data_IF_012094758494
#
_entry.id   IF_012094758494
#
_cell.length_a   1.000
_cell.length_b   1.000
_cell.length_c   1.000
_cell.angle_alpha   90.00
_cell.angle_beta   90.00
_cell.angle_gamma   90.00
#
_symmetry.space_group_name_H-M   'P 1'
#
loop_
_entity.id
_entity.type
_entity.pdbx_description
1 polymer ?
#
# COMPACT_ATOMS: atom_id res chain seq x y z
N UNK A 1 -63.44 16.36 -31.15
CA UNK A 1 -63.79 17.51 -32.37
C UNK A 1 -62.76 18.53 -31.78
N UNK A 2 -61.44 19.29 -32.49
CA UNK A 2 -60.87 19.01 -33.76
C UNK A 2 -59.49 18.35 -33.70
N UNK A 3 -58.88 17.44 -34.42
CA UNK A 3 -58.08 17.32 -35.38
C UNK A 3 -57.31 18.35 -36.27
N UNK A 4 -55.73 18.55 -36.44
CA UNK A 4 -55.13 17.60 -36.76
C UNK A 4 -53.75 18.30 -37.58
N UNK A 5 -52.94 17.46 -36.80
CA UNK A 5 -51.62 17.27 -37.68
C UNK A 5 -50.94 18.40 -39.07
N UNK A 6 -49.81 19.10 -38.88
CA UNK A 6 -48.97 19.49 -39.59
C UNK A 6 -47.25 18.69 -39.33
N UNK A 7 -47.20 17.95 -39.66
CA UNK A 7 -45.09 17.72 -40.44
C UNK A 7 -45.05 18.60 -41.65
N UNK A 8 -44.14 19.19 -41.34
CA UNK A 8 -43.02 18.81 -42.53
C UNK A 8 -40.90 19.21 -41.96
N UNK A 9 -40.75 18.46 -42.01
CA UNK A 9 -39.29 17.88 -42.31
C UNK A 9 -38.79 19.37 -43.47
N UNK A 10 -37.10 20.18 -42.89
CA UNK A 10 -35.63 19.72 -43.64
C UNK A 10 -34.99 19.79 -42.16
N UNK A 11 -33.90 18.78 -43.08
CA UNK A 11 -32.74 18.33 -42.08
C UNK A 11 -31.44 19.14 -43.68
N UNK A 12 -30.74 20.06 -43.18
CA UNK A 12 -29.55 20.45 -44.48
C UNK A 12 -28.32 21.26 -42.97
N UNK A 13 -27.20 20.33 -43.14
CA UNK A 13 -25.91 19.89 -42.81
C UNK A 13 -25.50 21.59 -43.41
N UNK A 14 -24.65 22.02 -42.47
CA UNK A 14 -23.12 22.52 -42.58
C UNK A 14 -23.08 23.75 -43.80
N UNK A 15 -22.14 24.63 -43.20
CA UNK A 15 -20.97 24.88 -42.59
C UNK A 15 -20.44 26.83 -42.51
N UNK A 16 -19.62 26.46 -41.72
CA UNK A 16 -18.80 28.08 -41.18
C UNK A 16 -18.83 29.29 -42.15
N UNK A 17 -19.12 30.59 -41.09
CA UNK A 17 -18.44 31.63 -40.64
C UNK A 17 -18.68 32.24 -39.42
N UNK A 18 -17.62 33.19 -39.29
CA UNK A 18 -17.65 34.53 -38.74
C UNK A 18 -17.60 34.81 -36.94
N UNK A 19 -16.76 34.74 -36.54
CA UNK A 19 -16.32 35.40 -35.46
C UNK A 19 -17.07 36.73 -35.15
N UNK A 20 -17.52 36.97 -33.85
CA UNK A 20 -17.07 38.16 -33.42
C UNK A 20 -17.92 38.19 -31.28
N UNK A 21 -16.94 38.39 -30.73
CA UNK A 21 -17.40 39.02 -29.41
C UNK A 21 -18.60 39.22 -28.75
N UNK A 22 -18.99 39.02 -27.61
CA UNK A 22 -18.48 39.46 -26.12
C UNK A 22 -19.15 38.42 -24.95
N UNK A 23 -18.23 38.88 -23.87
CA UNK A 23 -18.80 39.15 -22.81
C UNK A 23 -17.55 39.11 -21.76
N UNK A 24 -17.62 40.75 -21.24
CA UNK A 24 -17.36 41.30 -20.05
C UNK A 24 -17.51 40.96 -19.37
N UNK A 25 -16.77 40.96 -17.76
CA UNK A 25 -16.61 40.55 -16.74
C UNK A 25 -18.22 40.20 -15.94
N UNK A 26 -18.32 39.12 -15.04
CA UNK A 26 -18.02 39.54 -13.26
C UNK A 26 -17.87 38.78 -12.60
N UNK A 27 -16.43 39.19 -11.53
CA UNK A 27 -16.58 38.78 -10.44
C UNK A 27 -16.16 37.13 -9.82
N UNK A 28 -14.93 37.01 -9.79
CA UNK A 28 -14.22 35.43 -8.97
C UNK A 28 -13.54 36.32 -8.00
N UNK A 29 -14.52 35.41 -6.85
CA UNK A 29 -14.12 36.13 -5.36
C UNK A 29 -13.28 34.66 -5.40
N UNK A 30 -11.61 35.43 -5.10
CA UNK A 30 -10.41 34.29 -4.52
C UNK A 30 -10.94 34.02 -3.09
N UNK A 31 -11.46 32.71 -2.74
CA UNK A 31 -11.19 32.19 -1.37
C UNK A 31 -9.97 31.57 -1.76
N UNK A 32 -9.02 32.80 -1.13
CA UNK A 32 -7.64 32.39 -0.56
C UNK A 32 -7.80 31.82 0.76
N UNK A 33 -7.26 30.39 0.75
CA UNK A 33 -6.59 29.61 1.69
C UNK A 33 -5.80 30.16 1.94
N UNK A 34 -5.38 30.46 3.25
CA UNK A 34 -4.50 30.88 4.33
C UNK A 34 -3.85 30.22 4.86
N UNK A 35 -2.91 29.58 3.44
CA UNK A 35 -1.88 28.46 3.89
C UNK A 35 -0.44 29.05 4.57
N UNK A 36 -0.51 29.57 5.25
CA UNK A 36 1.08 29.38 6.18
C UNK A 36 2.15 28.73 5.97
N UNK A 37 2.46 28.39 4.77
CA UNK A 37 3.32 27.37 4.67
C UNK A 37 4.93 28.28 4.05
N UNK A 38 5.81 28.76 4.61
CA UNK A 38 6.93 28.92 4.32
C UNK A 38 7.89 28.08 3.75
N UNK A 39 7.38 28.07 2.39
CA UNK A 39 7.45 26.74 1.42
C UNK A 39 9.25 26.61 1.20
N UNK A 40 9.88 26.29 1.79
CA UNK A 40 11.15 25.45 1.05
C UNK A 40 10.82 24.70 -0.09
N UNK A 41 9.77 24.17 -0.28
CA UNK A 41 9.29 23.92 -1.64
C UNK A 41 9.24 24.46 -2.55
N UNK A 42 9.21 25.67 -2.29
CA UNK A 42 8.70 26.68 -3.67
C UNK A 42 10.27 27.29 -4.41
N UNK A 43 11.37 27.27 -3.41
CA UNK A 43 12.22 27.49 -4.45
C UNK A 43 13.19 26.44 -5.18
N UNK A 44 12.59 25.29 -4.70
CA UNK A 44 13.23 24.36 -5.66
C UNK A 44 12.41 24.08 -7.52
N UNK A 45 11.23 24.48 -7.28
CA UNK A 45 10.34 24.49 -8.44
C UNK A 45 10.90 25.89 -9.33
N UNK A 46 11.64 27.07 -8.96
CA UNK A 46 11.72 28.20 -9.38
C UNK A 46 13.41 27.99 -10.52
N UNK A 47 14.13 26.68 -9.95
CA UNK A 47 15.52 26.56 -10.50
C UNK A 47 15.95 25.43 -11.23
N UNK A 48 15.23 24.50 -11.26
CA UNK A 48 15.22 23.08 -12.20
C UNK A 48 13.97 22.62 -12.41
N UNK A 49 13.37 22.91 -13.78
CA UNK A 49 12.40 22.49 -13.92
C UNK A 49 11.97 21.46 -14.70
N UNK A 50 12.89 20.31 -14.61
CA UNK A 50 13.07 18.92 -14.05
C UNK A 50 12.68 17.94 -13.00
N UNK A 51 13.67 18.94 -11.95
CA UNK A 51 13.24 18.20 -10.51
C UNK A 51 11.62 18.92 -10.52
N UNK A 52 11.38 20.25 -10.35
CA UNK A 52 9.97 20.24 -10.29
C UNK A 52 8.44 19.42 -10.79
N UNK A 53 9.08 19.14 -12.29
CA UNK A 53 8.11 18.08 -13.01
C UNK A 53 8.23 16.74 -12.33
N UNK A 54 9.23 16.19 -11.88
CA UNK A 54 9.41 14.91 -11.14
C UNK A 54 8.46 14.88 -9.66
N UNK A 55 8.83 16.23 -8.93
CA UNK A 55 8.10 16.46 -7.69
C UNK A 55 7.00 16.37 -7.81
N UNK A 56 6.44 17.11 -9.15
CA UNK A 56 5.22 17.26 -8.93
C UNK A 56 4.23 16.00 -9.47
N UNK A 57 4.93 15.07 -10.17
CA UNK A 57 4.63 13.39 -10.69
C UNK A 57 4.73 12.59 -9.45
N UNK A 58 5.42 12.43 -7.98
CA UNK A 58 5.21 12.02 -6.95
C UNK A 58 4.46 12.41 -5.91
N UNK A 59 3.72 13.78 -6.04
CA UNK A 59 3.10 14.48 -5.39
C UNK A 59 1.60 14.03 -5.96
N UNK A 60 1.02 13.96 -6.94
CA UNK A 60 0.11 13.09 -8.03
C UNK A 60 0.25 11.96 -7.39
N UNK A 61 0.97 10.85 -7.92
CA UNK A 61 0.64 9.34 -7.43
C UNK A 61 0.86 9.52 -5.72
N UNK A 62 1.27 9.68 -4.80
CA UNK A 62 0.93 9.92 -3.28
C UNK A 62 -0.29 10.73 -3.09
N UNK A 63 -1.17 11.33 -3.81
CA UNK A 63 -2.03 12.31 -3.95
C UNK A 63 -3.21 11.89 -3.05
N UNK A 64 -3.43 10.45 -2.90
CA UNK A 64 -4.14 9.00 -2.07
C UNK A 64 -3.56 8.31 -1.12
N UNK A 65 -2.63 8.67 -0.63
CA UNK A 65 -1.75 8.36 0.28
C UNK A 65 -1.66 9.43 1.20
N UNK A 66 -2.32 9.04 2.66
CA UNK A 66 -2.14 9.86 3.75
C UNK A 66 -1.95 8.94 4.91
N UNK A 67 -2.72 7.96 5.39
CA UNK A 67 -2.46 7.20 6.04
C UNK A 67 -2.30 5.54 5.71
N UNK A 68 -1.62 5.12 7.09
CA UNK A 68 -0.81 3.85 7.23
C UNK A 68 -2.04 2.58 6.37
N UNK A 69 -3.13 2.99 6.55
CA UNK A 69 -4.68 2.36 5.95
C UNK A 69 -4.22 2.08 4.47
N UNK A 70 -4.57 3.55 4.01
CA UNK A 70 -4.42 4.23 2.33
C UNK A 70 -3.03 3.44 1.93
N UNK A 71 -1.64 3.40 2.60
CA UNK A 71 -0.45 2.63 2.47
C UNK A 71 -0.87 0.74 2.23
N UNK A 72 -1.34 0.06 3.25
CA UNK A 72 -1.59 -1.28 2.83
C UNK A 72 -3.06 -1.61 1.68
N UNK A 73 -3.60 -0.29 1.61
CA UNK A 73 -4.75 -0.60 0.43
C UNK A 73 -3.53 -0.07 -1.10
N UNK A 74 -2.93 0.39 -1.08
CA UNK A 74 -2.13 0.55 -2.24
C UNK A 74 -0.98 -0.25 -2.37
N UNK A 75 -0.66 -1.31 -1.26
CA UNK A 75 0.34 -2.60 -1.23
C UNK A 75 1.48 -1.97 -0.82
N UNK A 76 1.70 -0.93 -0.27
CA UNK A 76 2.83 -1.01 0.83
C UNK A 76 2.47 -2.02 1.69
N UNK A 77 3.17 -2.53 2.21
CA UNK A 77 3.14 -3.59 3.57
C UNK A 77 4.55 -3.85 4.69
N UNK A 78 4.53 -4.54 5.93
CA UNK A 78 5.28 -4.55 6.36
C UNK A 78 6.05 -5.76 6.03
N UNK A 79 7.25 -5.49 5.45
CA UNK A 79 7.93 -6.85 5.14
C UNK A 79 8.93 -7.66 6.31
N UNK A 80 8.66 -8.24 6.92
CA UNK A 80 9.47 -8.93 8.28
C UNK A 80 10.03 -10.61 7.62
N UNK A 81 10.85 -10.70 7.78
CA UNK A 81 11.52 -12.13 7.65
C UNK A 81 12.33 -12.35 8.91
N UNK A 82 12.54 -13.42 9.62
CA UNK A 82 13.38 -14.29 10.51
C UNK A 82 14.76 -13.26 10.80
N UNK A 83 15.57 -12.74 9.79
CA UNK A 83 16.69 -12.04 9.43
C UNK A 83 16.72 -10.85 8.56
N UNK A 84 15.34 -10.15 9.05
CA UNK A 84 15.65 -8.67 7.95
C UNK A 84 14.37 -8.05 8.26
N UNK A 85 14.02 -6.80 8.71
CA UNK A 85 12.99 -6.00 8.70
C UNK A 85 13.26 -5.07 8.01
N UNK A 86 13.21 -4.66 6.90
CA UNK A 86 13.20 -3.55 6.04
C UNK A 86 12.19 -2.27 6.32
N UNK A 87 11.18 -2.71 7.61
CA UNK A 87 10.10 -2.20 7.88
C UNK A 87 9.72 -1.73 9.23
N UNK A 88 11.25 -1.18 9.77
CA UNK A 88 11.31 -0.98 11.33
C UNK A 88 11.23 0.24 11.43
N UNK A 89 11.21 0.95 12.69
CA UNK A 89 11.57 1.98 12.85
C UNK A 89 12.73 2.82 12.87
N UNK A 90 13.00 3.51 12.91
CA UNK A 90 14.47 4.21 12.30
C UNK A 90 14.47 5.60 13.15
N UNK A 91 15.07 6.26 13.73
CA UNK A 91 15.00 7.48 14.62
C UNK A 91 15.46 8.60 13.60
N UNK A 92 14.67 9.87 13.36
CA UNK A 92 14.41 10.48 11.97
C UNK A 92 13.81 10.32 10.93
N UNK A 93 13.64 9.05 10.45
CA UNK A 93 12.87 8.26 9.56
C UNK A 93 11.76 8.22 9.96
N UNK A 94 10.98 7.22 10.96
CA UNK A 94 10.12 6.58 10.89
C UNK A 94 10.07 5.31 10.97
N UNK A 95 8.54 4.31 10.47
CA UNK A 95 8.32 3.38 9.90
C UNK A 95 8.67 3.48 8.46
N UNK A 96 8.89 1.70 8.07
CA UNK A 96 9.04 2.12 6.66
C UNK A 96 7.76 0.77 6.22
N UNK A 97 7.36 0.73 5.02
CA UNK A 97 6.56 0.28 4.29
C UNK A 97 6.29 0.19 3.38
N UNK A 98 6.80 -1.08 2.88
CA UNK A 98 7.28 -1.43 1.39
C UNK A 98 6.50 -1.73 0.34
N UNK A 99 6.69 -1.06 -1.31
CA UNK A 99 5.95 -2.15 -2.00
C UNK A 99 7.17 -2.85 -3.03
N UNK A 100 7.20 -4.05 -2.64
CA UNK A 100 7.88 -4.87 -3.64
C UNK A 100 7.58 -4.98 -4.74
N UNK A 101 6.42 -4.80 -5.20
CA UNK A 101 6.28 -4.93 -7.02
C UNK A 101 7.16 -3.09 -7.42
N UNK A 102 7.65 -2.25 -6.52
CA UNK A 102 8.60 -1.47 -6.92
C UNK A 102 9.83 -1.60 -6.99
N UNK A 103 10.33 -2.60 -5.81
CA UNK A 103 11.49 -3.14 -6.10
C UNK A 103 12.31 -4.02 -6.64
N UNK A 104 12.43 -2.61 -8.10
CA UNK A 104 12.78 -3.45 -9.57
C UNK A 104 14.10 -2.99 -9.71
N UNK A 105 14.94 -2.73 -9.32
CA UNK A 105 16.36 -1.83 -9.23
C UNK A 105 16.25 -0.26 -10.44
N UNK A 106 15.10 0.11 -10.57
CA UNK A 106 14.92 1.23 -10.94
C UNK A 106 14.50 2.18 -10.06
N UNK A 107 14.89 3.94 -10.57
CA UNK A 107 14.05 4.82 -10.07
C UNK A 107 13.18 5.47 -11.06
N UNK A 108 12.10 5.17 -10.15
CA UNK A 108 10.80 5.80 -10.80
C UNK A 108 10.16 7.44 -9.96
N UNK A 109 10.22 8.45 -9.94
CA UNK A 109 9.67 9.09 -9.44
C UNK A 109 8.39 9.07 -9.02
N UNK A 110 7.55 8.30 -9.67
CA UNK A 110 6.17 8.30 -9.68
C UNK A 110 5.74 7.61 -8.36
N UNK A 111 6.51 5.94 -8.02
CA UNK A 111 6.55 4.79 -7.93
C UNK A 111 7.31 4.35 -6.32
N UNK A 112 7.57 5.31 -5.79
CA UNK A 112 8.64 4.73 -4.64
C UNK A 112 8.25 3.57 -3.85
N UNK A 113 9.40 2.91 -3.95
CA UNK A 113 9.80 1.57 -3.32
C UNK A 113 9.44 1.38 -1.59
N UNK A 114 9.64 2.85 -0.96
CA UNK A 114 8.88 2.63 0.24
C UNK A 114 8.28 3.95 0.70
N UNK A 115 7.27 3.91 1.83
CA UNK A 115 7.20 4.84 2.23
C UNK A 115 7.68 5.14 3.93
N UNK A 116 7.40 6.46 3.92
CA UNK A 116 7.70 6.85 5.76
C UNK A 116 6.65 7.20 6.19
N UNK A 117 6.42 6.44 7.84
CA UNK A 117 5.52 6.69 8.52
C UNK A 117 5.85 7.31 10.07
N UNK A 118 5.12 8.63 10.16
CA UNK A 118 5.30 8.57 11.84
C UNK A 118 3.81 9.25 12.11
N UNK A 119 4.08 9.51 13.82
CA UNK A 119 2.89 10.31 14.43
C UNK A 119 2.54 11.43 14.20
N UNK A 120 1.65 12.25 13.99
CA UNK A 120 0.97 13.67 14.14
C UNK A 120 1.62 14.16 15.37
N UNK A 121 2.09 13.67 16.82
CA UNK A 121 1.95 13.90 17.91
C UNK A 121 0.51 13.42 18.72
N UNK A 122 -0.34 13.49 18.29
CA UNK A 122 -1.90 13.01 18.79
C UNK A 122 -2.31 11.42 18.87
N UNK A 123 -1.21 10.51 18.04
CA UNK A 123 -1.21 9.51 17.88
C UNK A 123 -2.04 8.77 17.01
N UNK A 124 -2.19 9.70 15.46
CA UNK A 124 -2.36 9.07 14.27
C UNK A 124 -1.01 9.30 13.69
N UNK A 125 -1.49 7.97 12.68
CA UNK A 125 -0.06 7.72 11.99
C UNK A 125 -0.48 8.64 10.63
N UNK A 126 0.74 8.56 9.98
CA UNK A 126 0.64 9.30 8.58
C UNK A 126 1.89 9.34 8.18
N UNK A 127 2.02 9.51 6.30
CA UNK A 127 3.17 8.90 5.47
C UNK A 127 3.47 10.45 5.42
N UNK A 128 4.80 10.62 5.81
CA UNK A 128 5.26 11.68 5.79
C UNK A 128 6.28 11.79 4.89
N UNK A 129 6.75 11.08 4.25
CA UNK A 129 7.59 11.01 3.53
C UNK A 129 8.00 9.93 2.31
N UNK A 130 8.92 9.62 1.31
CA UNK A 130 9.26 8.47 0.82
C UNK A 130 10.46 7.89 0.38
N UNK A 131 11.15 6.51 0.68
CA UNK A 131 12.49 6.73 0.13
C UNK A 131 12.20 5.50 -1.04
N UNK A 132 13.40 5.75 -1.59
CA UNK A 132 13.63 5.09 -2.92
C UNK A 132 14.74 3.39 -2.83
N UNK A 133 14.35 3.01 -3.39
CA UNK A 133 15.37 1.81 -3.01
C UNK A 133 15.84 1.14 -4.38
N UNK A 134 17.35 1.38 -4.91
CA UNK A 134 17.54 0.58 -5.89
C UNK A 134 18.71 -0.19 -5.56
N UNK A 135 18.09 -1.44 -6.16
CA UNK A 135 19.19 -2.54 -5.72
C UNK A 135 20.17 -2.96 -6.93
N UNK A 136 20.79 -3.98 -6.92
CA UNK A 136 21.41 -4.81 -8.45
C UNK A 136 23.06 -3.92 -8.55
N UNK A 137 23.61 -2.43 -7.98
CA UNK A 137 24.31 -1.48 -8.48
C UNK A 137 24.81 -1.76 -6.91
N UNK A 138 26.20 -2.25 -6.81
CA UNK A 138 27.02 -2.34 -5.65
C UNK A 138 28.20 -1.45 -5.81
N UNK A 139 28.64 -0.50 -4.80
CA UNK A 139 29.52 0.27 -4.83
C UNK A 139 30.84 -0.31 -4.80
N UNK A 140 30.90 -1.65 -4.29
CA UNK A 140 32.28 -2.03 -4.94
C UNK A 140 32.49 -2.51 -6.58
N UNK A 141 31.66 -2.60 -7.52
CA UNK A 141 31.53 -2.66 -8.63
C UNK A 141 31.89 -1.42 -9.69
N UNK A 142 32.63 -0.29 -8.50
CA UNK A 142 32.65 0.67 -9.25
C UNK A 142 33.99 1.13 -9.39
N UNK A 143 34.53 1.67 -10.43
CA UNK A 143 35.40 2.43 -10.64
C UNK A 143 36.12 2.84 -9.74
N UNK A 144 37.42 2.77 -9.58
CA UNK A 144 38.33 3.52 -7.97
C UNK A 144 37.86 5.31 -8.75
N UNK A 145 37.55 6.02 -7.30
CA UNK A 145 36.97 7.49 -7.63
C UNK A 145 35.51 8.14 -8.42
N UNK A 146 35.14 6.90 -9.10
CA UNK A 146 33.61 7.16 -9.60
C UNK A 146 32.75 6.73 -8.71
N UNK A 147 31.73 7.58 -8.49
CA UNK A 147 30.34 7.65 -8.04
C UNK A 147 29.51 6.87 -8.76
N UNK A 148 28.82 5.86 -8.64
CA UNK A 148 27.59 5.39 -8.88
C UNK A 148 26.90 4.74 -8.25
N UNK A 149 26.20 5.79 -7.84
CA UNK A 149 25.21 6.34 -7.21
C UNK A 149 23.95 6.17 -8.87
N UNK A 150 23.37 5.38 -8.35
CA UNK A 150 21.46 5.78 -9.35
C UNK A 150 21.51 6.52 -9.60
N UNK A 151 21.16 7.16 -10.94
CA UNK A 151 20.83 8.66 -11.44
C UNK A 151 19.00 8.89 -10.58
N UNK A 152 19.02 9.92 -10.50
CA UNK A 152 17.44 10.28 -9.35
C UNK A 152 16.51 11.29 -9.98
N UNK A 153 16.77 11.93 -9.23
CA UNK A 153 16.32 13.19 -9.73
C UNK A 153 16.80 14.23 -10.44
N UNK A 154 16.19 15.25 -11.51
CA UNK A 154 16.76 15.55 -12.79
C UNK A 154 17.42 17.03 -11.51
N UNK A 155 19.06 16.89 -11.71
CA UNK A 155 20.10 17.66 -10.96
C UNK A 155 21.11 17.15 -9.83
N UNK A 156 21.68 17.95 -8.94
CA UNK A 156 22.29 17.20 -8.14
C UNK A 156 21.82 17.48 -6.82
N UNK A 157 20.54 17.83 -6.41
CA UNK A 157 19.91 17.75 -5.07
C UNK A 157 19.47 16.78 -4.55
N UNK A 158 19.27 15.50 -5.17
CA UNK A 158 18.72 13.94 -4.63
C UNK A 158 20.44 13.67 -4.07
N UNK A 159 20.08 13.11 -2.78
CA UNK A 159 21.18 12.45 -1.76
C UNK A 159 20.97 10.98 -1.69
N UNK A 160 21.61 10.27 -3.04
CA UNK A 160 21.77 9.00 -2.61
C UNK A 160 23.01 8.04 -1.53
N UNK A 161 22.40 7.58 -0.44
CA UNK A 161 22.96 6.57 0.12
C UNK A 161 23.23 5.45 0.27
N UNK A 162 23.83 4.48 0.66
CA UNK A 162 24.54 3.55 0.22
C UNK A 162 24.53 2.55 1.82
N UNK A 163 22.76 1.36 1.88
CA UNK A 163 23.06 1.03 2.85
C UNK A 163 23.50 -0.39 2.86
N UNK A 164 24.85 -0.34 3.89
CA UNK A 164 25.56 -1.55 4.14
C UNK A 164 24.77 -2.48 4.82
N UNK A 165 23.42 -2.85 5.55
CA UNK A 165 22.94 -3.55 6.03
C UNK A 165 22.15 -4.19 4.87
N UNK A 166 21.50 -3.68 4.11
CA UNK A 166 20.95 -4.26 2.99
C UNK A 166 21.21 -4.63 2.06
N UNK A 167 22.59 -3.82 1.80
CA UNK A 167 23.29 -3.97 0.09
C UNK A 167 21.81 -3.20 -0.57
N UNK A 168 21.69 -2.14 -0.39
CA UNK A 168 20.91 -1.34 -1.83
C UNK A 168 21.69 0.55 -1.79
N UNK A 169 20.86 0.82 -2.59
CA UNK A 169 20.97 2.42 -2.34
C UNK A 169 19.67 3.11 -2.45
N UNK A 170 19.67 4.02 -1.32
CA UNK A 170 18.72 4.47 -0.74
C UNK A 170 18.82 6.34 -1.28
N UNK A 171 17.49 6.75 -1.43
CA UNK A 171 17.29 8.11 -1.24
C UNK A 171 15.49 8.39 -0.95
N UNK A 172 15.77 9.53 0.20
CA UNK A 172 14.91 9.93 0.61
C UNK A 172 14.40 11.03 0.16
N UNK A 173 12.75 11.22 0.03
CA UNK A 173 12.37 12.60 -0.34
C UNK A 173 11.16 12.40 0.63
N UNK A 174 11.24 14.01 1.20
CA UNK A 174 10.07 14.46 2.51
C UNK A 174 8.99 15.50 1.23
N UNK A 175 8.60 14.21 0.97
CA UNK A 175 6.99 15.01 0.07
C UNK A 175 6.21 15.53 0.72
N UNK A 176 5.44 15.06 2.11
CA UNK A 176 4.52 15.28 2.97
C UNK A 176 5.16 16.31 4.01
N UNK A 177 5.57 16.01 4.78
CA UNK A 177 5.99 16.89 5.88
C UNK A 177 7.60 17.63 5.22
N UNK A 178 7.19 18.81 5.81
CA UNK A 178 8.80 19.54 5.89
C UNK A 178 10.04 18.58 6.27
N UNK A 179 10.67 19.07 5.90
CA UNK A 179 11.90 18.65 6.68
C UNK A 179 13.09 20.17 6.34
N UNK A 180 13.37 20.60 7.34
CA UNK A 180 14.21 21.72 7.73
C UNK A 180 15.89 21.30 7.40
N UNK A 181 16.36 20.05 7.20
CA UNK A 181 17.45 20.33 7.07
C UNK A 181 17.68 19.84 5.35
N UNK A 182 16.07 19.87 4.83
CA UNK A 182 16.14 19.88 3.16
C UNK A 182 15.85 18.81 2.70
N UNK A 183 15.09 18.90 1.73
CA UNK A 183 13.27 18.15 0.61
C UNK A 183 14.33 16.47 0.74
N UNK A 184 16.22 16.33 0.29
CA UNK A 184 16.35 15.55 0.19
C UNK A 184 17.31 14.43 1.25
N UNK A 185 17.49 15.45 2.22
CA UNK A 185 18.32 14.41 3.55
C UNK A 185 17.42 13.27 4.14
N UNK A 186 18.46 12.56 4.08
CA UNK A 186 18.10 11.11 4.81
C UNK A 186 17.15 11.01 5.96
N UNK A 187 17.88 12.17 6.60
CA UNK A 187 16.85 12.08 8.34
C UNK A 187 16.16 13.48 8.35
N UNK A 188 15.18 13.72 9.03
CA UNK A 188 13.79 14.67 9.51
C UNK A 188 14.33 14.88 10.71
N UNK A 189 15.01 15.77 11.42
CA UNK A 189 15.10 15.93 12.86
C UNK A 189 13.64 16.18 13.58
N UNK A 190 12.37 16.70 12.97
CA UNK A 190 10.95 16.35 13.43
C UNK A 190 10.37 15.60 14.05
N UNK A 191 11.26 13.88 13.13
CA UNK A 191 11.16 12.65 13.64
C UNK A 191 11.48 12.60 15.06
N UNK A 192 11.00 11.84 15.65
CA UNK A 192 11.66 11.88 17.27
C UNK A 192 11.89 10.18 17.02
N UNK A 193 12.04 9.94 18.89
CA UNK A 193 12.11 8.45 19.01
C UNK A 193 11.13 7.30 19.21
N UNK A 194 11.14 6.43 18.61
CA UNK A 194 10.13 4.94 18.72
C UNK A 194 8.81 5.77 19.91
N UNK A 195 9.55 5.90 20.99
CA UNK A 195 8.60 5.81 22.28
C UNK A 195 7.92 7.20 22.26
N UNK A 196 7.92 8.29 21.64
CA UNK A 196 7.11 8.86 21.01
C UNK A 196 5.81 8.44 20.74
N UNK A 197 5.97 7.84 19.98
CA UNK A 197 4.61 7.09 19.22
C UNK A 197 4.28 5.59 19.71
N UNK A 198 5.02 4.87 19.43
CA UNK A 198 4.73 3.51 19.64
C UNK A 198 4.77 2.85 18.20
N UNK A 199 4.63 1.73 18.34
CA UNK A 199 4.31 0.93 17.06
C UNK A 199 2.51 1.21 16.59
N UNK A 200 2.57 2.20 15.43
CA UNK A 200 1.40 1.80 14.52
C UNK A 200 -0.06 0.12 15.19
N UNK A 201 -0.94 0.96 15.28
CA UNK A 201 -2.16 0.01 16.03
C UNK A 201 -2.42 -1.17 15.01
N UNK A 202 -2.49 -0.80 13.46
CA UNK A 202 -2.36 -1.68 12.35
C UNK A 202 -0.92 -3.02 12.76
N UNK A 203 -0.27 -1.94 12.38
CA UNK A 203 1.15 -3.02 11.86
C UNK A 203 1.31 -3.78 13.17
N UNK A 204 1.10 -3.10 14.55
CA UNK A 204 1.26 -3.96 15.72
C UNK A 204 0.10 -5.40 15.82
N UNK A 205 -0.80 -5.36 15.14
CA UNK A 205 -1.85 -6.08 14.85
C UNK A 205 -1.28 -7.07 13.57
N UNK A 206 -0.78 -6.72 12.83
CA UNK A 206 -0.32 -7.47 11.62
C UNK A 206 0.89 -8.27 12.30
N UNK A 207 1.69 -7.89 13.10
CA UNK A 207 2.86 -8.50 13.74
C UNK A 207 2.60 -9.21 15.01
N UNK A 208 1.20 -9.15 15.56
CA UNK A 208 0.70 -10.16 16.33
C UNK A 208 0.27 -12.04 15.90
N UNK A 209 -0.55 -11.54 14.46
CA UNK A 209 -0.67 -12.49 13.82
C UNK A 209 0.32 -13.36 13.20
N UNK A 210 1.22 -12.27 13.21
CA UNK A 210 2.78 -13.35 12.45
C UNK A 210 3.68 -13.69 13.05
N UNK A 211 3.52 -13.71 14.56
CA UNK A 211 3.90 -14.03 15.50
C UNK A 211 3.54 -15.46 16.31
N UNK A 212 1.96 -15.21 15.64
CA UNK A 212 0.78 -16.57 16.35
C UNK A 212 1.04 -17.42 15.07
N UNK A 213 1.54 -17.54 13.89
CA UNK A 213 1.51 -18.26 12.84
C UNK A 213 2.98 -18.75 13.30
N UNK A 214 3.75 -18.06 13.93
CA UNK A 214 4.99 -18.33 13.71
C UNK A 214 5.45 -19.54 13.90
N UNK A 215 6.17 -20.33 12.99
CA UNK A 215 6.82 -21.57 12.60
C UNK A 215 5.39 -22.24 11.47
N UNK A 216 4.24 -21.81 11.47
CA UNK A 216 3.26 -22.51 10.54
C UNK A 216 3.67 -22.06 9.28
N UNK A 217 4.27 -23.06 8.67
CA UNK A 217 4.74 -22.60 6.92
C UNK A 217 4.22 -23.57 6.18
N UNK A 218 4.46 -24.57 6.55
CA UNK A 218 3.94 -25.55 5.56
C UNK A 218 2.27 -26.03 5.63
N UNK A 219 1.46 -26.98 4.80
CA UNK A 219 0.59 -27.18 4.98
C UNK A 219 0.54 -28.09 6.03
N UNK A 220 1.71 -29.40 6.13
CA UNK A 220 1.62 -30.09 7.25
C UNK A 220 1.54 -29.21 9.02
N UNK A 221 2.68 -28.41 8.78
CA UNK A 221 2.67 -27.16 9.78
C UNK A 221 1.21 -27.17 10.17
N UNK A 222 0.39 -26.80 9.54
CA UNK A 222 -0.90 -26.13 9.72
C UNK A 222 -1.46 -27.14 10.30
N UNK A 223 -1.89 -28.02 9.28
CA UNK A 223 -2.49 -29.41 10.03
C UNK A 223 -2.44 -29.85 11.28
N UNK A 224 -0.73 -29.88 11.79
CA UNK A 224 -0.73 -30.23 12.97
C UNK A 224 -0.86 -29.43 14.04
N UNK A 225 -1.10 -27.86 13.87
CA UNK A 225 -1.31 -26.70 14.80
C UNK A 225 -3.31 -26.97 14.47
N UNK A 226 -3.65 -27.06 13.90
CA UNK A 226 -5.59 -27.51 14.16
C UNK A 226 -5.55 -27.23 12.84
N UNK A 227 -5.35 -26.45 11.68
CA UNK A 227 -6.21 -25.73 10.83
C UNK A 227 -6.11 -27.15 9.42
N UNK A 228 -6.73 -27.91 9.88
CA UNK A 228 -7.21 -29.68 9.17
C UNK A 228 -8.21 -29.67 8.72
N UNK A 229 -9.43 -28.58 8.36
CA UNK A 229 -10.08 -28.69 7.75
C UNK A 229 -10.17 -28.24 6.31
N UNK A 230 -9.83 -28.85 5.06
CA UNK A 230 -9.91 -28.30 4.06
C UNK A 230 -11.80 -27.61 3.60
N UNK A 231 -11.83 -26.38 3.43
CA UNK A 231 -12.95 -25.57 3.11
C UNK A 231 -13.84 -25.53 1.92
N UNK A 232 -12.64 -25.22 0.99
CA UNK A 232 -12.74 -24.68 -0.32
C UNK A 232 -11.92 -26.00 -1.40
N UNK A 233 -12.01 -26.12 -2.37
CA UNK A 233 -11.09 -26.64 -3.77
C UNK A 233 -10.47 -25.46 -4.27
N UNK A 234 -9.18 -25.69 -4.83
CA UNK A 234 -8.55 -24.20 -5.09
C UNK A 234 -9.24 -23.28 -6.14
N UNK A 235 -9.21 -22.23 -5.21
CA UNK A 235 -9.87 -20.77 -6.29
C UNK A 235 -8.53 -20.15 -6.77
N UNK A 236 -9.11 -19.47 -8.03
CA UNK A 236 -8.03 -19.01 -8.72
C UNK A 236 -7.90 -17.63 -7.83
N UNK A 237 -6.60 -16.94 -8.06
CA UNK A 237 -5.86 -15.80 -6.71
C UNK A 237 -6.55 -16.00 -5.19
N UNK A 238 -6.88 -17.06 -5.05
CA UNK A 238 -6.69 -17.35 -3.88
C UNK A 238 -6.35 -18.69 -3.29
N UNK A 239 -5.93 -19.56 -3.48
CA UNK A 239 -5.57 -21.02 -3.48
C UNK A 239 -6.32 -21.74 -2.83
N UNK A 240 -5.81 -22.44 -1.98
CA UNK A 240 -6.88 -23.40 -0.72
C UNK A 240 -7.12 -22.88 0.57
N UNK A 241 -8.32 -23.22 0.88
CA UNK A 241 -8.66 -22.85 2.46
C UNK A 241 -8.59 -24.15 3.59
N UNK A 242 -7.83 -23.83 4.60
CA UNK A 242 -7.64 -25.09 5.11
C UNK A 242 -8.67 -24.01 7.12
N UNK A 243 -9.37 -24.55 7.32
CA UNK A 243 -10.42 -24.23 8.35
C UNK A 243 -9.42 -24.87 9.86
N UNK A 244 -9.65 -24.23 10.68
CA UNK A 244 -9.49 -24.69 12.41
C UNK A 244 -11.04 -24.28 12.75
N UNK A 245 -11.04 -26.03 13.28
CA UNK A 245 -12.52 -26.41 13.84
C UNK A 245 -12.55 -25.68 15.44
N UNK A 246 -11.43 -25.21 15.76
CA UNK A 246 -12.02 -24.40 17.01
C UNK A 246 -12.16 -23.56 17.15
N UNK A 247 -11.73 -22.22 15.92
CA UNK A 247 -12.31 -20.90 15.55
C UNK A 247 -13.45 -21.07 14.38
N UNK A 248 -13.67 -21.72 13.62
CA UNK A 248 -15.06 -21.97 12.86
C UNK A 248 -15.95 -21.52 13.55
N UNK A 249 -16.96 -20.63 13.37
CA UNK A 249 -18.09 -20.73 13.86
C UNK A 249 -18.14 -20.05 15.66
N UNK A 250 -17.40 -19.89 15.81
CA UNK A 250 -17.37 -18.63 17.12
C UNK A 250 -18.02 -17.23 16.69
N UNK A 251 -18.11 -16.79 16.17
CA UNK A 251 -18.86 -15.38 15.87
C UNK A 251 -18.01 -14.07 16.16
N UNK A 252 -16.52 -14.57 16.37
CA UNK A 252 -15.77 -13.25 16.77
C UNK A 252 -14.47 -12.91 15.52
N UNK A 253 -13.86 -11.79 15.63
CA UNK A 253 -12.49 -11.40 14.82
C UNK A 253 -11.80 -11.74 15.90
N UNK A 254 -10.41 -12.70 16.15
CA UNK A 254 -9.64 -12.37 16.48
C UNK A 254 -8.51 -12.19 15.94
N UNK A 255 -7.79 -11.76 16.30
CA UNK A 255 -6.23 -11.44 15.40
C UNK A 255 -5.30 -13.01 15.13
N UNK A 256 -5.63 -13.07 16.35
CA UNK A 256 -4.24 -14.27 16.58
C UNK A 256 -4.75 -15.63 16.36
N UNK A 257 -6.32 -15.65 15.97
CA UNK A 257 -7.22 -16.77 15.90
C UNK A 257 -7.77 -17.15 14.28
N UNK A 258 -7.06 -17.33 13.31
CA UNK A 258 -7.86 -17.09 12.42
C UNK A 258 -8.72 -18.05 11.70
N UNK A 259 -10.17 -18.11 11.17
CA UNK A 259 -10.52 -18.90 10.72
C UNK A 259 -10.38 -20.02 10.08
N UNK A 260 -9.36 -19.98 9.18
CA UNK A 260 -9.05 -20.08 7.91
C UNK A 260 -7.76 -19.57 7.36
N UNK A 261 -6.24 -20.42 7.33
CA UNK A 261 -5.52 -20.76 6.57
C UNK A 261 -5.26 -20.45 4.95
N UNK A 262 -4.57 -19.73 4.36
CA UNK A 262 -4.57 -19.58 2.80
C UNK A 262 -3.62 -20.43 2.10
N UNK A 263 -3.82 -21.57 1.56
CA UNK A 263 -2.42 -22.39 1.21
C UNK A 263 -2.10 -22.19 -0.61
N UNK A 264 -0.47 -21.33 -0.59
CA UNK A 264 -0.42 -22.06 -2.18
C UNK A 264 0.85 -22.63 -2.55
N UNK A 265 1.11 -23.15 -3.93
CA UNK A 265 2.21 -23.62 -4.39
C UNK A 265 3.62 -22.79 -4.26
N UNK A 266 4.24 -23.32 -3.61
CA UNK A 266 5.42 -22.68 -3.88
C UNK A 266 6.33 -22.74 -5.11
N UNK A 267 8.03 -22.33 -5.53
CA UNK A 267 8.38 -22.88 -6.60
C UNK A 267 8.88 -23.92 -6.33
N UNK A 268 9.15 -24.73 -4.57
CA UNK A 268 9.30 -26.04 -5.09
C UNK A 268 8.46 -27.10 -5.05
N UNK A 269 7.36 -27.10 -5.22
CA UNK A 269 5.69 -27.60 -5.45
C UNK A 269 5.44 -27.92 -4.30
N UNK A 270 5.62 -27.38 -3.27
CA UNK A 270 5.15 -27.54 -1.84
C UNK A 270 4.13 -26.45 -1.15
N UNK A 271 3.19 -27.03 -0.74
CA UNK A 271 1.94 -26.07 -0.30
C UNK A 271 2.61 -25.47 1.38
N UNK A 272 2.69 -24.28 0.94
CA UNK A 272 2.94 -23.11 1.98
C UNK A 272 1.86 -22.40 2.00
N UNK A 273 1.13 -22.01 3.39
CA UNK A 273 0.84 -20.70 4.26
C UNK A 273 1.20 -19.20 3.28
N UNK A 274 0.11 -18.98 2.78
CA UNK A 274 0.38 -17.44 2.45
C UNK A 274 -0.64 -16.44 2.85
N UNK A 275 -1.57 -16.84 3.31
CA UNK A 275 -2.45 -16.09 4.34
C UNK A 275 -3.47 -16.12 5.14
N UNK A 276 -4.12 -15.34 5.71
CA UNK A 276 -5.04 -15.87 6.87
C UNK A 276 -6.29 -15.86 5.83
N UNK A 277 -7.11 -16.10 6.33
CA UNK A 277 -8.98 -15.92 5.93
C UNK A 277 -9.67 -15.68 7.30
N UNK A 278 -10.42 -14.45 7.81
CA UNK A 278 -11.74 -14.35 8.74
C UNK A 278 -12.79 -14.62 8.32
N UNK A 279 -13.29 -15.67 9.14
CA UNK A 279 -14.79 -15.81 8.82
C UNK A 279 -15.49 -15.83 9.71
N UNK A 280 -17.00 -14.99 9.89
CA UNK A 280 -17.52 -14.43 10.67
C UNK A 280 -19.43 -14.77 9.85
N UNK A 281 -19.42 -16.14 10.85
CA UNK A 281 -21.11 -16.34 10.46
C UNK A 281 -22.36 -15.40 10.87
N UNK A 282 -22.80 -14.60 10.07
CA UNK A 282 -24.08 -13.68 10.10
C UNK A 282 -25.03 -14.70 11.60
N UNK A 283 -25.11 -15.50 11.52
CA UNK A 283 -25.82 -16.21 12.37
C UNK A 283 -25.73 -15.64 13.66
N UNK A 284 -24.04 -15.54 14.11
CA UNK A 284 -23.76 -15.51 15.73
C UNK A 284 -23.43 -13.95 15.71
N UNK A 285 -23.64 -13.33 14.63
CA UNK A 285 -23.70 -11.87 15.02
C UNK A 285 -24.81 -11.05 15.51
N UNK A 286 -24.42 -9.87 15.98
CA UNK A 286 -25.98 -8.88 16.62
C UNK A 286 -26.27 -8.15 15.07
N UNK A 287 -25.34 -7.82 14.67
CA UNK A 287 -25.90 -7.49 13.22
C UNK A 287 -25.51 -7.94 12.10
N UNK A 288 -25.59 -8.59 11.41
CA UNK A 288 -25.63 -9.26 10.55
C UNK A 288 -25.45 -8.58 8.63
N UNK A 289 -26.00 -7.31 9.36
CA UNK A 289 -26.17 -6.82 7.53
C UNK A 289 -25.38 -5.13 7.45
N UNK A 290 -24.07 -5.54 8.73
CA UNK A 290 -22.53 -4.46 8.43
C UNK A 290 -21.63 -5.61 8.73
N UNK A 291 -20.58 -5.49 7.76
CA UNK A 291 -19.07 -5.90 8.25
C UNK A 291 -18.66 -6.34 9.84
N UNK A 292 -18.40 -6.99 10.00
CA UNK A 292 -17.19 -7.24 11.65
C UNK A 292 -16.71 -5.95 12.29
N UNK A 293 -16.43 -5.83 13.23
CA UNK A 293 -14.72 -4.99 13.29
C UNK A 293 -13.90 -5.89 13.10
N UNK A 294 -13.05 -5.81 12.47
CA UNK A 294 -11.63 -6.57 12.19
C UNK A 294 -10.64 -5.69 12.46
N UNK A 295 -9.45 -5.73 11.35
CA UNK A 295 -8.09 -4.70 12.25
C UNK A 295 -8.50 -3.41 12.24
N UNK A 296 -7.88 -2.69 12.95
CA UNK A 296 -7.50 -1.05 13.33
C UNK A 296 -7.55 -0.58 11.86
N UNK A 297 -8.66 0.68 11.64
CA UNK A 297 -8.13 1.19 10.43
C UNK A 297 -9.85 0.97 10.00
N UNK A 298 -9.45 1.13 8.44
CA UNK A 298 -10.16 1.35 7.50
C UNK A 298 -9.55 0.55 6.17
N UNK A 299 -8.80 -0.24 5.95
CA UNK A 299 -7.95 -1.09 4.94
C UNK A 299 -8.51 -2.90 5.17
N UNK A 300 -9.45 -3.08 5.84
CA UNK A 300 -10.35 -4.39 6.23
C UNK A 300 -11.17 -3.93 4.47
N UNK A 301 -10.77 -4.98 3.74
CA UNK A 301 -12.18 -5.57 2.31
C UNK A 301 -13.45 -6.77 2.62
N UNK A 302 -13.49 -7.00 3.59
CA UNK A 302 -14.89 -8.08 3.84
C UNK A 302 -15.99 -8.12 2.59
N UNK A 303 -16.10 -9.20 2.72
CA UNK A 303 -17.11 -9.59 1.62
C UNK A 303 -17.83 -10.73 2.21
N UNK A 304 -19.20 -10.63 1.22
CA UNK A 304 -19.89 -11.89 2.12
C UNK A 304 -20.02 -12.87 0.92
N UNK A 305 -19.35 -14.01 1.49
CA UNK A 305 -19.67 -15.44 0.84
C UNK A 305 -20.56 -16.63 1.27
N UNK A 306 -20.99 -17.09 0.69
CA UNK A 306 -22.37 -18.06 0.50
C UNK A 306 -23.59 -17.35 0.82
N UNK A 307 -24.08 -16.05 0.97
CA UNK A 307 -24.95 -15.19 1.56
C UNK A 307 -24.88 -15.09 3.05
N UNK A 308 -23.81 -15.58 3.73
CA UNK A 308 -24.68 -15.53 5.15
C UNK A 308 -23.06 -15.82 5.68
N UNK A 309 -21.85 -15.41 5.23
CA UNK A 309 -20.54 -15.60 6.12
C UNK A 309 -19.40 -14.15 5.77
N UNK A 310 -19.31 -13.38 6.49
CA UNK A 310 -18.23 -12.21 6.06
C UNK A 310 -16.97 -13.07 6.34
N UNK A 311 -16.38 -12.81 5.24
CA UNK A 311 -14.74 -13.03 5.08
C UNK A 311 -13.50 -11.75 4.65
N UNK A 312 -12.74 -11.86 5.39
CA UNK A 312 -11.64 -11.05 5.27
C UNK A 312 -10.00 -11.48 4.81
N UNK A 313 -9.26 -11.41 3.96
CA UNK A 313 -8.42 -12.26 3.61
C UNK A 313 -7.23 -11.22 4.31
N UNK A 314 -6.18 -11.52 4.92
CA UNK A 314 -4.85 -10.97 4.92
C UNK A 314 -3.87 -11.91 4.50
N UNK A 315 -3.07 -11.01 3.25
CA UNK A 315 -1.61 -11.51 2.96
C UNK A 315 -0.31 -11.50 3.98
N UNK A 316 -0.22 -12.45 4.60
CA UNK A 316 0.80 -11.98 5.48
C UNK A 316 2.51 -13.21 5.45
N UNK A 317 2.36 -13.46 4.01
CA UNK A 317 3.52 -14.30 3.61
C UNK A 317 4.02 -13.77 2.27
N UNK A 318 3.25 -13.09 1.32
CA UNK A 318 3.44 -12.80 -0.07
C UNK A 318 2.76 -11.64 -0.01
N UNK A 319 3.15 -10.96 -1.04
CA UNK A 319 2.78 -9.42 -1.26
C UNK A 319 1.54 -9.62 -1.83
N UNK A 320 0.75 -8.14 -2.00
CA UNK A 320 -0.48 -7.99 -2.45
C UNK A 320 -0.32 -6.88 -3.31
N UNK A 321 -0.03 -6.55 -4.65
CA UNK A 321 0.19 -5.10 -4.95
C UNK A 321 -1.43 -4.48 -5.18
N UNK A 322 -2.59 -5.22 -4.93
CA UNK A 322 -3.76 -4.74 -5.31
C UNK A 322 -4.41 -4.39 -3.91
N UNK A 323 -3.32 -4.52 -2.53
CA UNK A 323 -3.80 -4.50 -1.06
C UNK A 323 -3.56 -5.43 -0.27
N UNK A 324 -3.26 -5.38 0.72
CA UNK A 324 -3.24 -6.70 2.18
C UNK A 324 -4.14 -7.56 2.51
N UNK A 325 -5.36 -6.57 1.96
CA UNK A 325 -6.56 -6.82 2.57
C UNK A 325 -7.80 -7.22 0.85
N UNK A 326 -6.75 -7.20 0.24
CA UNK A 326 -7.84 -7.55 -1.24
C UNK A 326 -8.16 -8.91 -0.86
N UNK A 327 -9.28 -9.23 -1.77
CA UNK A 327 -9.88 -11.08 -1.26
C UNK A 327 -9.17 -11.81 -2.17
N UNK A 328 -8.26 -10.85 -3.11
CA UNK A 328 -7.64 -11.86 -4.17
C UNK A 328 -5.80 -10.96 -3.99
N UNK A 329 -4.58 -12.45 -4.50
CA UNK A 329 -4.04 -11.85 -4.99
C UNK A 329 -2.91 -12.10 -6.66
N UNK A 330 -3.26 -11.32 -7.41
CA UNK A 330 -2.42 -11.89 -8.94
C UNK A 330 -1.09 -12.77 -8.55
N UNK A 331 -0.35 -12.75 -7.80
CA UNK A 331 0.68 -13.68 -7.28
C UNK A 331 -0.10 -15.16 -7.17
N UNK A 332 -1.23 -15.73 -6.97
CA UNK A 332 -1.73 -16.92 -6.94
C UNK A 332 -2.13 -16.71 -8.11
N UNK A 333 -1.67 -18.02 -8.99
CA UNK A 333 -1.83 -18.29 -10.32
C UNK A 333 -3.37 -19.16 -10.29
N UNK A 334 -4.15 -18.78 -11.99
CA UNK A 334 -5.05 -19.25 -12.06
C UNK A 334 -5.83 -20.76 -11.95
N UNK A 335 -4.52 -21.70 -11.53
CA UNK A 335 -4.74 -23.05 -11.74
C UNK A 335 -3.99 -23.71 -10.85
N UNK A 336 -4.30 -24.70 -9.91
CA UNK A 336 -3.11 -25.15 -9.34
C UNK A 336 -1.86 -25.50 -9.53
N UNK A 337 -0.55 -25.49 -9.28
CA UNK A 337 0.56 -25.85 -10.05
C UNK A 337 0.81 -26.19 -9.38
N UNK A 338 0.93 -27.25 -8.13
CA UNK A 338 0.92 -28.26 -7.18
C UNK A 338 0.22 -29.37 -7.69
N UNK A 339 -0.86 -29.52 -8.34
CA UNK A 339 -1.69 -30.03 -8.74
C UNK A 339 -2.53 -31.81 -8.02
N UNK A 340 -3.27 -30.27 -6.44
CA UNK A 340 -4.13 -31.10 -6.08
C UNK A 340 -3.65 -31.52 -4.46
N UNK A 341 -4.22 -30.73 -3.51
CA UNK A 341 -4.62 -31.35 -2.12
C UNK A 341 -4.86 -32.43 -1.94
#
# INVERSE_FOLDING_TARGET
>A
MKTLQFILSALTLVCLLSCTNDLSESILEENTINIESKNSSMDLLGSNPGMAYEISRLRKSMGGINTISDAFNAGYQNLVTSDFNPSGYFNGMGYHLLNPAFVDGTFDAANPEALMIFCDGKGNYEVVGVEYIVVGISPLDCPDGEDCAPEGFPGASDVWSWNEVFNVWTLHAWVKWNNPDGFFNAMNPEIGPEESCGIPPLLAEINSLNKSLEGIITKEDAEEAGWNIPLTPYIPGMGYHLGNGAYLGDGEFNVNEPEALLLACNEEGDYVVVGAEYIVDMANMEKPNKPPQGYTGDADHWEIVGGNLWTLHAWIRIPNSEGFFNPTNSQIPNTDPCGGI
#
